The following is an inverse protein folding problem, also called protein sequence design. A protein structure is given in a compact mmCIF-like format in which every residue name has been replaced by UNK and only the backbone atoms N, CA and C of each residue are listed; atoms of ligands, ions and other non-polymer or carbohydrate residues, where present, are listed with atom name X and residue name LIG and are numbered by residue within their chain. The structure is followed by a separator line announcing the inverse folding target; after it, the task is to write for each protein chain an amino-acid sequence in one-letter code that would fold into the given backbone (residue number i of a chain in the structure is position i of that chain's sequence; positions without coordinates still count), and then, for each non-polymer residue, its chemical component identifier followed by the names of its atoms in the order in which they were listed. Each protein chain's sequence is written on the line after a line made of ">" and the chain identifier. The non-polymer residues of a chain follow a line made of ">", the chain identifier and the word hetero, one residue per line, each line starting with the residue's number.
data_IF_204041880692
#
_entry.id   IF_204041880692
#
_cell.length_a   1.000
_cell.length_b   1.000
_cell.length_c   1.000
_cell.angle_alpha   90.00
_cell.angle_beta   90.00
_cell.angle_gamma   90.00
#
_symmetry.space_group_name_H-M   'P 1'
#
loop_
_entity.id
_entity.type
_entity.pdbx_description
1 polymer ?
#
# COMPACT_ATOMS: atom_id res chain seq x y z
N UNK A 1 23.27 9.44 6.87
CA UNK A 1 23.07 8.10 6.30
C UNK A 1 22.19 7.64 7.15
N UNK A 2 22.11 7.45 8.62
CA UNK A 2 21.01 6.33 9.25
C UNK A 2 19.55 6.41 8.98
N UNK A 3 19.17 7.78 8.63
CA UNK A 3 17.38 7.83 8.93
C UNK A 3 16.91 6.57 7.67
N UNK A 4 17.72 6.85 6.10
CA UNK A 4 17.16 5.95 4.89
C UNK A 4 16.86 4.78 5.56
N UNK A 5 18.31 4.21 6.06
CA UNK A 5 17.95 2.60 6.22
C UNK A 5 17.09 2.25 7.24
N UNK A 6 16.88 3.04 8.14
CA UNK A 6 16.05 2.66 9.38
C UNK A 6 14.44 2.37 8.78
N UNK A 7 14.27 3.74 7.58
CA UNK A 7 12.68 3.76 6.95
C UNK A 7 13.14 2.42 5.73
N UNK A 8 13.80 2.10 5.43
CA UNK A 8 13.87 0.56 4.75
C UNK A 8 13.21 -0.47 4.98
N UNK A 9 14.41 -0.38 6.64
CA UNK A 9 14.01 -1.17 7.30
C UNK A 9 12.19 -1.78 7.67
N UNK A 10 11.88 -0.58 7.93
CA UNK A 10 10.45 -0.98 8.57
C UNK A 10 9.60 -1.47 7.68
N UNK A 11 10.04 -0.43 6.56
CA UNK A 11 9.01 -1.04 5.03
C UNK A 11 9.43 -2.61 4.90
N UNK A 12 10.67 -3.36 4.66
CA UNK A 12 11.07 -4.63 3.98
C UNK A 12 10.11 -5.25 5.21
N UNK A 13 9.74 -5.11 6.60
CA UNK A 13 8.95 -5.69 7.86
C UNK A 13 7.64 -5.77 7.47
N UNK A 14 7.32 -4.57 7.14
CA UNK A 14 5.70 -4.19 6.89
C UNK A 14 5.37 -5.22 5.96
N UNK A 15 5.88 -5.10 4.40
CA UNK A 15 5.67 -5.86 3.57
C UNK A 15 5.76 -7.30 4.14
N UNK A 16 6.71 -7.90 4.81
CA UNK A 16 6.74 -8.62 5.33
C UNK A 16 5.68 -9.35 6.12
N UNK A 17 5.21 -8.63 7.12
CA UNK A 17 4.12 -8.70 8.32
C UNK A 17 2.59 -9.29 7.25
N UNK A 18 2.77 -7.95 6.38
CA UNK A 18 1.07 -8.16 5.04
C UNK A 18 1.41 -9.22 4.17
N UNK A 19 2.49 -9.72 3.32
CA UNK A 19 2.62 -11.06 3.09
C UNK A 19 2.03 -12.14 3.80
N UNK A 20 2.75 -12.41 5.26
CA UNK A 20 2.19 -13.37 6.25
C UNK A 20 1.13 -13.40 6.71
N UNK A 21 0.33 -12.06 6.80
CA UNK A 21 -1.14 -11.65 6.73
C UNK A 21 -1.97 -12.21 5.79
N UNK A 22 -1.75 -12.24 4.72
CA UNK A 22 -2.63 -12.80 3.37
C UNK A 22 -1.57 -14.63 3.44
N UNK A 23 -0.94 -14.92 3.83
CA UNK A 23 -0.99 -15.86 3.84
C UNK A 23 -1.65 -16.88 4.62
N UNK A 24 -1.80 -16.30 5.96
CA UNK A 24 -2.51 -16.57 6.98
C UNK A 24 -3.76 -16.91 6.71
N UNK A 25 -4.39 -15.89 5.66
CA UNK A 25 -6.10 -16.03 4.88
C UNK A 25 -6.16 -16.59 3.96
N UNK A 26 -5.01 -17.34 3.01
CA UNK A 26 -5.28 -18.20 2.27
C UNK A 26 -5.54 -17.24 1.08
N UNK A 27 -5.01 -15.81 1.12
CA UNK A 27 -5.44 -14.88 0.00
C UNK A 27 -3.73 -14.74 -0.63
N UNK A 28 -3.91 -14.02 -1.56
CA UNK A 28 -2.55 -13.95 -2.42
C UNK A 28 -2.93 -11.89 -3.06
N UNK A 29 -2.01 -11.84 -3.33
CA UNK A 29 -1.94 -10.49 -4.07
C UNK A 29 -2.83 -10.52 -4.96
N UNK A 30 -3.27 -11.22 -5.77
CA UNK A 30 -3.99 -11.10 -7.16
C UNK A 30 -5.60 -11.16 -6.87
N UNK A 31 -5.82 -12.12 -6.13
CA UNK A 31 -7.38 -12.20 -5.24
C UNK A 31 -7.40 -10.51 -4.63
N UNK A 32 -6.92 -9.99 -4.10
CA UNK A 32 -6.92 -8.28 -3.73
C UNK A 32 -7.10 -7.70 -5.09
N UNK A 33 -6.71 -7.89 -5.75
CA UNK A 33 -6.36 -7.04 -7.42
C UNK A 33 -7.76 -7.65 -7.95
N UNK A 34 -8.01 -8.79 -7.93
CA UNK A 34 -9.35 -9.20 -8.43
C UNK A 34 -10.59 -8.92 -8.02
N UNK A 35 -10.60 -9.09 -6.74
CA UNK A 35 -11.07 -7.99 -5.51
C UNK A 35 -11.94 -6.74 -5.50
N UNK A 36 -11.18 -6.08 -6.25
CA UNK A 36 -10.57 -4.42 -6.60
C UNK A 36 -11.05 -3.96 -7.67
N UNK A 37 -10.85 -4.88 -8.74
CA UNK A 37 -11.23 -4.32 -10.27
C UNK A 37 -10.10 -4.17 -10.72
N UNK A 38 -8.75 -3.95 -10.20
CA UNK A 38 -7.43 -3.40 -10.54
C UNK A 38 -6.18 -4.67 -11.07
N UNK A 39 -5.19 -3.97 -11.58
CA UNK A 39 -4.54 -4.65 -12.44
C UNK A 39 -3.22 -5.03 -11.14
N UNK A 40 -2.77 -6.37 -10.47
CA UNK A 40 -2.04 -6.88 -9.77
C UNK A 40 -0.98 -5.59 -9.55
N UNK A 41 0.17 -5.54 -10.63
CA UNK A 41 0.92 -4.61 -10.85
C UNK A 41 0.80 -3.37 -9.84
N UNK A 42 -0.47 -3.01 -9.45
CA UNK A 42 -1.41 -1.97 -9.05
C UNK A 42 -1.00 -1.38 -7.22
N UNK A 43 -1.69 -3.34 -6.95
CA UNK A 43 -1.53 -3.91 -5.63
C UNK A 43 -0.22 -3.93 -5.43
N UNK A 44 1.06 -4.01 -6.31
CA UNK A 44 2.31 -4.34 -5.40
C UNK A 44 3.05 -3.07 -5.21
N UNK A 45 2.42 -1.81 -6.17
CA UNK A 45 3.06 -0.59 -5.99
C UNK A 45 2.48 -0.04 -4.84
N UNK A 46 1.35 -0.48 -4.30
CA UNK A 46 0.47 0.09 -3.02
C UNK A 46 1.50 -0.12 -2.59
N UNK A 47 1.75 -1.75 -2.29
CA UNK A 47 2.46 -2.04 -0.67
C UNK A 47 3.78 -1.43 -0.36
N UNK A 48 4.73 -1.43 -1.88
CA UNK A 48 6.18 -0.97 -1.70
C UNK A 48 5.96 0.56 -1.82
N UNK A 49 4.65 1.05 -1.12
CA UNK A 49 4.77 2.59 -1.13
C UNK A 49 4.65 3.75 -1.69
N UNK A 50 5.54 3.38 -3.36
CA UNK A 50 5.04 3.40 -4.90
C UNK A 50 3.73 4.47 -5.09
N UNK A 51 2.90 3.96 -4.84
CA UNK A 51 1.64 4.67 -4.91
C UNK A 51 0.60 4.37 -3.88
N UNK A 52 -0.21 5.39 -3.47
CA UNK A 52 -0.83 5.79 -1.95
C UNK A 52 -2.53 6.63 -2.58
N UNK A 53 -3.39 6.05 -3.42
CA UNK A 53 -4.25 6.55 -3.86
C UNK A 53 -5.19 6.53 -2.76
N UNK A 54 -5.62 7.06 -1.94
CA UNK A 54 -6.39 7.61 -0.76
C UNK A 54 -7.84 6.11 -0.64
N UNK A 55 -8.59 6.44 -2.03
CA UNK A 55 -9.29 5.43 -2.28
C UNK A 55 -9.00 3.81 -1.91
N UNK A 56 -7.88 3.66 -2.99
CA UNK A 56 -7.52 2.06 -2.66
C UNK A 56 -7.55 1.53 -1.63
N UNK A 57 -6.44 2.24 -0.84
CA UNK A 57 -5.95 2.21 0.45
C UNK A 57 -6.96 1.68 1.61
N UNK A 58 -8.57 2.68 1.43
CA UNK A 58 -9.52 2.26 2.28
C UNK A 58 -10.56 1.53 1.50
N UNK A 59 -10.60 0.75 0.14
CA UNK A 59 -11.37 -0.36 -0.01
C UNK A 59 -10.25 -1.32 0.35
N UNK A 60 -8.82 -1.68 0.54
CA UNK A 60 -8.51 -2.48 1.42
C UNK A 60 -8.51 -3.09 2.77
N UNK A 61 -8.67 -1.58 3.48
CA UNK A 61 -9.42 -1.87 4.51
C UNK A 61 -10.58 -2.64 4.74
N UNK A 62 -11.40 -1.98 4.07
CA UNK A 62 -12.80 -2.33 3.65
C UNK A 62 -13.03 -4.25 3.28
N UNK A 63 -11.85 -4.80 2.80
CA UNK A 63 -11.63 -5.83 2.34
C UNK A 63 -11.05 -7.04 3.55
N UNK A 64 -10.68 -5.77 4.88
CA UNK A 64 -9.92 -6.75 5.63
C UNK A 64 -8.62 -6.77 6.14
N UNK A 65 -7.77 -6.23 4.80
CA UNK A 65 -6.78 -5.86 5.28
C UNK A 65 -5.81 -4.60 6.28
N UNK A 66 -5.70 -5.42 7.44
CA UNK A 66 -5.03 -4.44 8.59
C UNK A 66 -4.26 -3.10 8.04
N UNK A 67 -4.99 -1.59 8.69
CA UNK A 67 -4.55 -0.40 8.40
C UNK A 67 -2.88 -0.31 8.93
N UNK A 68 -2.62 -0.96 9.67
CA UNK A 68 -0.66 -0.25 10.21
C UNK A 68 -0.18 -1.41 9.57
N UNK A 69 -0.54 -2.31 8.23
CA UNK A 69 -0.01 -2.84 7.24
C UNK A 69 -0.12 -2.16 5.88
N UNK A 70 -0.58 -1.50 5.63
CA UNK A 70 -0.76 -0.79 4.91
C UNK A 70 0.18 0.89 4.34
N UNK A 71 0.71 1.62 3.81
CA UNK A 71 1.31 2.47 3.80
C UNK A 71 0.29 3.56 3.85
N UNK A 72 0.79 4.43 4.05
CA UNK A 72 -0.46 5.72 4.67
C UNK A 72 -0.83 6.34 3.36
N UNK A 73 -1.86 6.75 3.40
CA UNK A 73 -2.23 7.27 2.22
C UNK A 73 -2.09 8.64 1.67
N UNK A 74 -1.94 8.85 0.49
CA UNK A 74 -1.17 10.22 0.07
C UNK A 74 -2.06 11.14 0.70
N UNK A 75 -1.62 12.05 1.09
CA UNK A 75 -2.16 13.28 0.98
C UNK A 75 -2.76 14.04 -0.56
N UNK A 76 -2.09 13.35 -1.74
CA UNK A 76 -2.84 13.99 -3.10
C UNK A 76 -3.67 13.46 -3.29
N UNK A 77 -4.88 13.61 -3.61
CA UNK A 77 -6.26 12.72 -4.98
C UNK A 77 -5.42 12.96 -6.13
N UNK A 78 -5.87 11.28 -6.89
CA UNK A 78 -5.91 11.51 -8.65
C UNK A 78 -5.56 12.92 -9.02
N UNK A 79 -4.73 13.26 -9.79
CA UNK A 79 -4.77 14.14 -11.02
C UNK A 79 -4.59 16.08 -10.18
N UNK A 80 -3.84 16.49 -9.07
CA UNK A 80 -3.87 17.52 -8.16
C UNK A 80 -2.53 18.15 -8.58
N UNK A 81 -1.96 18.91 -9.65
CA UNK A 81 -0.52 19.02 -9.62
C UNK A 81 -0.40 19.64 -8.19
N UNK A 82 1.21 19.38 -8.07
CA UNK A 82 1.69 20.22 -6.92
C UNK A 82 1.59 21.78 -7.09
N UNK A 83 0.62 22.25 -6.24
CA UNK A 83 0.74 24.16 -5.99
C UNK A 83 2.38 24.33 -5.73
N UNK A 84 2.65 24.98 -6.98
CA UNK A 84 4.32 25.66 -7.08
C UNK A 84 3.74 26.92 -5.92
N UNK A 85 4.74 26.83 -5.19
CA UNK A 85 4.77 27.90 -3.96
C UNK A 85 5.98 28.47 -4.28
N UNK A 86 5.56 29.28 -5.16
CA UNK A 86 6.83 30.55 -5.52
C UNK A 86 6.87 31.65 -4.18
#
# INVERSE_FOLDING_TARGET
>A
MARRVKLAREEIERIRRLKTWLAMRGLSQRDLADALEIHPSMITRIFKGQRKPGERIRQLVELGVPPHLLPPPGTRGPGRPAKNRN
#
